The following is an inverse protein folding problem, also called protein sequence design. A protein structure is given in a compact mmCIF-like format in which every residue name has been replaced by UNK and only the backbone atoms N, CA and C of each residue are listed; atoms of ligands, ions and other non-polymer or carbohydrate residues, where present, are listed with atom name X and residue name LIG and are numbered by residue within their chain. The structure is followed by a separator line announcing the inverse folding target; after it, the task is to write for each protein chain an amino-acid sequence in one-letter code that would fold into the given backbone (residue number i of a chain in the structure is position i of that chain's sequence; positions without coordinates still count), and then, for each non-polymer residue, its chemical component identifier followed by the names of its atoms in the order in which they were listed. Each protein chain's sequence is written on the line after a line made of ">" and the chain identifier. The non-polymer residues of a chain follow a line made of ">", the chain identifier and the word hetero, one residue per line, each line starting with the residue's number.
data_IF_459421669577
#
_entry.id   IF_459421669577
#
_cell.length_a   1.000
_cell.length_b   1.000
_cell.length_c   1.000
_cell.angle_alpha   90.00
_cell.angle_beta   90.00
_cell.angle_gamma   90.00
#
_symmetry.space_group_name_H-M   'P 1'
#
loop_
_entity.id
_entity.type
_entity.pdbx_description
1 polymer ?
#
# COMPACT_ATOMS: atom_id res chain seq x y z
N UNK A 1 -18.94 15.36 5.93
CA UNK A 1 -18.24 15.03 4.89
C UNK A 1 -18.28 13.91 5.06
N UNK A 2 -18.24 13.03 3.51
CA UNK A 2 -18.12 11.79 3.48
C UNK A 2 -16.44 11.56 3.06
N UNK A 3 -15.67 11.30 3.83
CA UNK A 3 -14.07 10.53 3.14
C UNK A 3 -14.06 9.37 2.41
N UNK A 4 -14.56 9.32 1.46
CA UNK A 4 -14.10 8.30 0.44
C UNK A 4 -12.66 7.36 0.85
N UNK A 5 -12.55 6.49 0.86
CA UNK A 5 -11.32 6.01 0.92
C UNK A 5 -10.51 5.58 -0.05
N UNK A 6 -9.03 5.81 -0.32
CA UNK A 6 -8.07 5.80 -1.01
C UNK A 6 -8.02 4.29 -0.87
N UNK A 7 -8.11 4.01 -2.39
CA UNK A 7 -7.26 2.39 -2.11
C UNK A 7 -5.50 2.56 -2.86
N UNK A 8 -5.24 2.31 -1.49
CA UNK A 8 -3.47 2.09 -2.22
C UNK A 8 -3.05 0.89 -2.96
N UNK A 9 -2.62 1.18 -3.78
CA UNK A 9 -1.93 0.26 -5.01
C UNK A 9 -0.28 -0.23 -4.03
N UNK A 10 -0.18 -1.21 -4.34
CA UNK A 10 1.81 -1.86 -3.46
C UNK A 10 2.45 -1.00 -3.96
N UNK A 11 2.33 -0.30 -4.94
CA UNK A 11 3.46 0.33 -5.65
C UNK A 11 3.58 1.84 -6.02
N UNK A 12 2.78 2.49 -5.46
CA UNK A 12 3.05 4.27 -5.40
C UNK A 12 1.91 4.63 -3.95
N UNK A 13 2.65 4.58 -3.04
CA UNK A 13 1.97 5.56 -1.95
C UNK A 13 2.56 7.01 -1.75
N UNK A 14 2.25 7.46 -3.23
CA UNK A 14 2.61 9.10 -2.79
C UNK A 14 1.55 9.83 -1.90
N UNK A 15 1.72 9.69 -0.79
CA UNK A 15 0.83 10.84 0.05
C UNK A 15 2.05 11.49 0.71
N UNK A 16 2.06 13.16 0.24
CA UNK A 16 2.79 13.87 0.23
C UNK A 16 4.06 14.05 1.62
N UNK A 17 5.16 12.88 1.47
CA UNK A 17 6.45 13.06 2.10
C UNK A 17 7.52 13.72 1.10
N UNK A 18 7.50 14.91 1.39
CA UNK A 18 8.47 15.97 0.93
C UNK A 18 9.71 14.94 0.48
N UNK A 19 10.20 15.49 -0.87
CA UNK A 19 11.51 15.51 -1.60
C UNK A 19 12.58 15.31 -1.76
N UNK A 20 12.81 15.18 0.04
CA UNK A 20 14.47 15.44 0.92
C UNK A 20 14.84 14.48 1.28
N UNK A 21 14.19 13.46 1.43
CA UNK A 21 14.26 11.87 2.48
C UNK A 21 15.02 11.24 1.07
N UNK A 22 14.27 11.00 -0.36
CA UNK A 22 14.26 9.74 -1.32
C UNK A 22 16.26 9.54 -1.48
N UNK A 23 17.12 10.93 -1.09
CA UNK A 23 18.16 11.17 -1.44
C UNK A 23 19.11 10.15 -0.53
N UNK A 24 18.28 9.97 1.09
CA UNK A 24 19.05 9.75 1.96
C UNK A 24 18.94 8.25 1.53
N UNK A 25 17.76 7.19 1.69
CA UNK A 25 17.15 6.09 1.31
C UNK A 25 18.19 5.45 -0.16
N UNK A 26 18.45 6.30 -0.96
CA UNK A 26 19.39 5.91 -2.21
C UNK A 26 20.80 5.66 -1.85
N UNK A 27 21.15 6.81 -1.09
CA UNK A 27 22.57 7.06 -0.97
C UNK A 27 22.46 5.65 0.16
N UNK A 28 21.85 5.14 1.43
CA UNK A 28 21.39 3.66 1.59
C UNK A 28 21.69 2.62 1.12
N UNK A 29 20.76 2.93 -0.08
CA UNK A 29 20.88 1.62 -0.75
C UNK A 29 21.68 1.51 -1.82
N UNK A 30 22.85 2.53 -2.09
CA UNK A 30 24.35 2.60 -2.67
C UNK A 30 25.14 1.97 -1.82
N UNK A 31 25.12 1.99 -0.72
CA UNK A 31 26.26 1.98 0.06
C UNK A 31 26.02 0.02 0.67
N UNK A 32 24.83 -0.16 0.07
CA UNK A 32 24.28 -1.79 -0.04
C UNK A 32 24.56 -2.27 -1.06
N UNK A 33 24.91 -2.00 -2.03
CA UNK A 33 25.16 -2.79 -3.69
C UNK A 33 25.44 -4.06 -3.76
N UNK A 34 26.25 -4.37 -2.66
CA UNK A 34 26.85 -5.20 -2.41
C UNK A 34 26.89 -6.51 -2.13
N UNK A 35 25.63 -6.07 -1.13
CA UNK A 35 24.30 -6.97 -0.37
C UNK A 35 24.80 -7.06 1.12
N UNK A 36 26.37 -6.65 1.17
CA UNK A 36 27.13 -7.17 3.02
C UNK A 36 26.90 -6.07 4.08
N UNK A 37 25.98 -5.00 3.72
CA UNK A 37 26.01 -3.84 5.18
C UNK A 37 24.63 -4.69 5.86
N UNK A 38 23.57 -4.90 5.09
CA UNK A 38 22.24 -5.45 5.47
C UNK A 38 21.73 -6.33 4.91
N UNK A 39 20.61 -7.24 5.32
CA UNK A 39 19.63 -8.29 4.19
C UNK A 39 18.93 -7.34 3.74
N UNK A 40 18.45 -7.97 2.36
CA UNK A 40 17.10 -7.09 1.30
C UNK A 40 16.07 -7.02 1.93
N UNK A 41 15.53 -7.37 2.91
CA UNK A 41 14.70 -7.04 3.54
C UNK A 41 14.51 -6.31 4.93
N UNK A 42 15.95 -5.91 5.16
CA UNK A 42 16.10 -4.77 5.75
C UNK A 42 16.03 -3.42 5.56
N UNK A 43 15.47 -3.33 4.39
CA UNK A 43 15.35 -2.25 3.23
C UNK A 43 14.22 -1.23 4.43
N UNK A 44 13.27 -1.64 5.18
CA UNK A 44 12.44 -1.36 5.63
C UNK A 44 13.18 -0.96 6.68
N UNK A 45 13.95 -1.28 7.44
CA UNK A 45 14.63 -0.67 8.67
C UNK A 45 15.27 0.34 7.88
N UNK A 46 16.25 0.54 7.32
CA UNK A 46 16.82 2.03 6.58
C UNK A 46 16.43 2.91 6.27
N UNK A 47 15.02 2.93 5.57
CA UNK A 47 13.92 3.76 5.46
C UNK A 47 13.77 4.26 6.48
N UNK A 48 13.44 3.11 7.48
CA UNK A 48 12.65 3.93 8.96
C UNK A 48 13.60 4.69 9.66
N UNK A 49 14.81 4.62 9.59
CA UNK A 49 16.22 4.92 10.34
C UNK A 49 16.18 6.19 9.43
N UNK A 50 16.23 6.55 7.98
CA UNK A 50 16.24 7.77 7.55
C UNK A 50 15.35 8.73 8.29
N UNK A 51 13.92 8.56 8.25
CA UNK A 51 12.97 8.90 9.34
C UNK A 51 13.00 9.64 10.79
N UNK A 52 13.96 8.82 11.40
CA UNK A 52 14.22 8.82 13.00
C UNK A 52 14.46 10.13 13.64
N UNK A 53 13.38 10.14 14.37
CA UNK A 53 12.72 11.84 14.92
C UNK A 53 12.47 12.28 14.22
N UNK A 54 11.94 12.10 12.67
CA UNK A 54 11.03 13.10 11.89
C UNK A 54 9.97 12.58 11.65
N UNK A 55 9.09 11.71 12.31
CA UNK A 55 8.23 10.92 12.39
C UNK A 55 6.73 11.25 12.97
N UNK A 56 5.42 11.75 12.56
CA UNK A 56 4.23 12.02 13.52
C UNK A 56 3.57 10.93 13.47
N UNK A 57 3.31 10.28 14.79
CA UNK A 57 2.17 9.22 14.67
C UNK A 57 1.10 9.97 13.67
N UNK A 58 0.18 8.69 13.20
CA UNK A 58 -0.98 8.89 12.52
C UNK A 58 -1.65 8.12 13.49
N UNK A 59 -3.44 8.53 13.39
CA UNK A 59 -4.55 7.86 13.97
C UNK A 59 -4.65 6.85 13.23
N UNK A 60 -4.29 5.42 13.83
CA UNK A 60 -4.74 4.26 13.58
C UNK A 60 -5.69 3.92 12.98
N UNK A 61 -6.89 4.35 13.37
CA UNK A 61 -7.83 4.68 12.45
C UNK A 61 -8.37 4.90 10.67
N UNK A 62 -7.28 5.91 10.40
CA UNK A 62 -7.39 6.26 9.17
C UNK A 62 -6.71 5.21 8.24
N UNK A 63 -6.05 4.29 8.73
CA UNK A 63 -5.68 3.44 7.90
C UNK A 63 -6.24 1.78 8.50
N UNK A 64 -6.64 0.93 7.51
CA UNK A 64 -7.03 -0.73 7.57
C UNK A 64 -6.54 -0.85 6.37
N UNK A 65 -5.49 -2.28 7.12
CA UNK A 65 -4.91 -3.68 6.32
C UNK A 65 -5.35 -4.94 6.64
N UNK A 66 -4.82 -5.43 5.89
CA UNK A 66 -5.40 -7.11 6.32
C UNK A 66 -6.24 -7.64 5.67
N UNK A 67 -6.38 -7.05 4.25
CA UNK A 67 -7.43 -7.04 3.03
C UNK A 67 -7.30 -8.46 2.84
N UNK A 68 -6.22 -8.57 2.25
CA UNK A 68 -5.61 -10.05 1.68
C UNK A 68 -5.29 -11.27 2.27
N UNK A 69 -5.13 -11.24 3.69
CA UNK A 69 -5.36 -12.36 4.41
C UNK A 69 -6.70 -12.77 5.27
N UNK A 70 -7.15 -11.29 5.82
CA UNK A 70 -8.35 -11.57 6.71
C UNK A 70 -9.86 -11.30 6.56
N UNK A 71 -10.84 -12.14 6.17
CA UNK A 71 -12.03 -11.75 5.66
C UNK A 71 -12.83 -11.17 6.83
N UNK A 72 -12.16 -11.09 8.14
CA UNK A 72 -13.05 -10.87 9.19
C UNK A 72 -13.16 -9.16 9.98
N UNK A 73 -12.77 -8.85 8.75
CA UNK A 73 -12.34 -7.25 9.10
C UNK A 73 -13.60 -5.96 9.04
N UNK A 74 -13.71 -5.52 10.10
CA UNK A 74 -15.13 -5.01 10.21
C UNK A 74 -15.34 -3.81 8.70
N UNK A 75 -17.17 -4.09 8.63
CA UNK A 75 -16.94 -3.05 7.13
C UNK A 75 -17.04 -1.74 7.95
N UNK A 76 -17.27 -1.71 8.96
CA UNK A 76 -17.36 -0.39 9.43
C UNK A 76 -15.97 0.32 9.45
N UNK A 77 -15.01 0.00 9.88
CA UNK A 77 -13.88 0.50 9.80
C UNK A 77 -13.40 0.29 8.77
N UNK A 78 -13.54 0.11 7.80
CA UNK A 78 -12.96 -0.22 5.95
C UNK A 78 -14.06 0.93 5.57
N UNK A 79 -15.04 1.70 6.32
CA UNK A 79 -15.78 2.73 6.00
C UNK A 79 -15.45 3.93 6.49
N UNK A 80 -14.52 4.01 7.53
CA UNK A 80 -14.15 5.15 8.55
C UNK A 80 -12.88 5.09 8.17
N UNK A 81 -12.09 4.67 7.18
CA UNK A 81 -10.88 4.73 7.01
C UNK A 81 -10.59 5.85 6.30
N UNK A 82 -9.44 6.48 6.11
CA UNK A 82 -8.96 7.04 4.71
C UNK A 82 -8.24 6.69 3.54
N UNK A 83 -7.40 5.51 4.53
CA UNK A 83 -6.66 4.67 3.49
C UNK A 83 -6.69 2.84 3.66
N UNK A 84 -6.99 1.94 2.55
CA UNK A 84 -7.03 0.74 2.79
C UNK A 84 -6.03 0.13 1.77
N UNK A 85 -5.09 -0.56 2.85
CA UNK A 85 -4.50 -1.52 1.79
C UNK A 85 -4.55 -2.95 1.53
N UNK A 86 -4.59 -3.72 0.69
CA UNK A 86 -4.48 -4.84 0.13
C UNK A 86 -3.19 -5.33 -0.05
N UNK A 87 -3.02 -5.74 1.27
CA UNK A 87 -2.27 -6.71 1.52
C UNK A 87 -2.35 -8.21 1.70
N UNK A 88 -0.95 -9.08 1.23
CA UNK A 88 -1.61 -10.74 1.13
C UNK A 88 -1.99 -10.98 -0.41
N UNK A 89 -2.04 -12.24 -0.33
CA UNK A 89 -1.86 -13.20 -1.32
C UNK A 89 -3.42 -12.74 -2.35
N UNK A 90 -4.54 -12.48 -1.91
CA UNK A 90 -5.54 -12.79 -1.65
C UNK A 90 -6.29 -10.88 -2.61
N UNK A 91 -5.32 -10.93 -3.17
CA UNK A 91 -5.81 -9.14 -4.01
C UNK A 91 -6.97 -9.10 -4.87
N UNK A 92 -7.62 -8.32 -4.65
CA UNK A 92 -8.73 -8.45 -5.16
C UNK A 92 -8.80 -8.33 -6.93
N UNK A 93 -7.66 -8.60 -7.80
CA UNK A 93 -7.37 -8.50 -8.97
C UNK A 93 -6.93 -9.68 -9.24
N UNK A 94 -7.13 -10.51 -8.41
CA UNK A 94 -6.89 -12.28 -8.98
C UNK A 94 -7.54 -13.02 -8.53
N UNK A 95 -7.89 -13.80 -9.33
CA UNK A 95 -8.81 -15.10 -9.25
C UNK A 95 -8.96 -15.71 -7.87
N UNK A 96 -8.55 -15.62 -7.42
CA UNK A 96 -8.11 -15.78 -5.69
C UNK A 96 -8.77 -14.91 -4.49
N UNK A 97 -8.72 -13.85 -5.00
CA UNK A 97 -9.48 -12.51 -3.98
C UNK A 97 -10.93 -13.13 -3.43
N UNK A 98 -10.63 -12.54 -2.14
CA UNK A 98 -12.25 -12.39 -1.27
C UNK A 98 -13.40 -11.66 -2.03
N UNK A 99 -14.00 -12.44 -2.50
CA UNK A 99 -15.51 -11.63 -3.22
C UNK A 99 -16.30 -10.37 -2.48
N UNK A 100 -16.12 -10.61 -1.17
CA UNK A 100 -16.27 -9.44 -0.42
C UNK A 100 -15.78 -8.26 -0.53
N UNK A 101 -14.56 -8.28 -0.60
CA UNK A 101 -13.80 -7.07 -0.96
C UNK A 101 -13.00 -6.61 -2.63
N UNK A 102 -13.75 -7.40 -3.41
CA UNK A 102 -13.82 -6.74 -4.53
C UNK A 102 -13.93 -5.55 -5.10
N UNK A 103 -15.26 -5.39 -4.69
CA UNK A 103 -15.94 -4.31 -4.84
C UNK A 103 -15.40 -2.98 -4.72
N UNK A 104 -14.56 -2.84 -3.54
CA UNK A 104 -13.83 -1.70 -3.08
C UNK A 104 -13.16 -1.76 -3.52
N UNK A 105 -12.04 -2.01 -4.68
CA UNK A 105 -11.42 -1.92 -5.54
C UNK A 105 -11.98 -1.56 -7.13
N UNK A 106 -12.56 -1.94 -7.36
CA UNK A 106 -13.04 -2.80 -8.75
C UNK A 106 -14.02 -1.07 -9.15
N UNK A 107 -14.94 -0.22 -7.81
CA UNK A 107 -15.36 1.22 -7.94
C UNK A 107 -14.52 1.88 -8.23
N UNK A 108 -12.76 1.94 -8.54
CA UNK A 108 -11.88 2.81 -8.42
C UNK A 108 -11.45 2.52 -9.58
N UNK A 109 -11.33 1.39 -10.27
CA UNK A 109 -10.67 1.10 -11.35
C UNK A 109 -11.04 1.74 -13.16
N UNK A 110 -10.50 2.14 -13.24
CA UNK A 110 -10.47 2.56 -14.63
C UNK A 110 -10.50 1.80 -15.82
N UNK A 111 -11.75 0.81 -16.48
CA UNK A 111 -11.81 0.24 -16.93
C UNK A 111 -11.60 0.31 -18.74
N UNK A 112 -11.87 1.93 -18.77
CA UNK A 112 -10.96 2.85 -20.05
C UNK A 112 -9.80 2.47 -20.18
N UNK A 113 -9.10 2.19 -19.73
CA UNK A 113 -7.23 2.51 -19.30
C UNK A 113 -6.87 1.35 -20.36
N UNK A 114 -6.07 1.46 -21.57
CA UNK A 114 -5.45 0.23 -22.38
C UNK A 114 -4.81 -0.69 -21.75
N UNK A 115 -4.01 -0.56 -20.62
CA UNK A 115 -3.07 -1.06 -20.50
C UNK A 115 -3.98 -2.08 -19.54
N UNK A 116 -5.07 -1.56 -18.64
CA UNK A 116 -6.15 -2.83 -17.99
C UNK A 116 -6.51 -3.75 -18.83
N UNK A 117 -7.45 -3.27 -19.65
CA UNK A 117 -7.71 -4.03 -20.91
C UNK A 117 -7.22 -5.01 -21.43
N UNK A 118 -5.83 -5.57 -20.88
CA UNK A 118 -4.73 -6.59 -21.74
C UNK A 118 -4.40 -7.29 -20.35
N UNK A 119 -4.99 -6.85 -18.93
CA UNK A 119 -4.98 -7.69 -17.99
C UNK A 119 -5.96 -9.07 -17.76
N UNK A 120 -5.40 -9.72 -17.32
CA UNK A 120 -6.75 -11.24 -17.31
C UNK A 120 -7.69 -11.04 -15.67
N UNK A 121 -8.08 -9.56 -15.49
CA UNK A 121 -9.00 -9.37 -14.50
C UNK A 121 -10.43 -9.86 -14.83
N UNK A 122 -10.38 -10.81 -13.38
CA UNK A 122 -11.88 -11.09 -14.23
C UNK A 122 -13.40 -10.31 -13.72
N UNK A 123 -13.21 -9.47 -14.35
CA UNK A 123 -13.88 -8.22 -13.93
C UNK A 123 -15.68 -7.97 -14.29
#
# INVERSE_FOLDING_TARGET
>A
MQTVPIVAHSCLNKIHLILTQATDVCIFLWQNEDGELWDPTSILTAGLMSFYGNTKPLDKSWHVMGLGYNPSISPEAIRSAAVVHFDGNMKPWLDVAMNQYKALWTKYVDTEMEFLTRCNFGL
#
